data_IF_430390190239
#
_entry.id   IF_430390190239
#
_cell.length_a   1.000
_cell.length_b   1.000
_cell.length_c   1.000
_cell.angle_alpha   90.00
_cell.angle_beta   90.00
_cell.angle_gamma   90.00
#
_symmetry.space_group_name_H-M   'P 1'
#
loop_
_entity.id
_entity.type
_entity.pdbx_description
1 polymer ?
#
# COMPACT_ATOMS: atom_id res chain seq x y z
N UNK A 1 -5.74 -3.38 1.92
CA UNK A 1 -3.82 -3.61 1.06
C UNK A 1 -3.48 -2.83 1.69
N UNK A 2 -2.26 -3.88 2.41
CA UNK A 2 -1.40 -3.59 3.28
C UNK A 2 -0.05 -3.24 2.59
N UNK A 3 0.96 -2.26 2.32
CA UNK A 3 2.13 -1.78 1.53
C UNK A 3 3.30 -1.23 2.31
N UNK A 4 4.60 -1.18 1.66
CA UNK A 4 5.51 -0.32 2.18
C UNK A 4 5.25 0.54 0.62
N UNK A 5 6.29 2.08 1.30
CA UNK A 5 6.00 2.91 1.06
C UNK A 5 7.23 2.69 -0.59
N UNK A 6 6.68 3.08 -1.71
CA UNK A 6 7.63 2.83 -2.98
C UNK A 6 6.56 1.38 -3.66
N UNK A 7 6.00 0.71 -3.52
CA UNK A 7 5.22 -0.38 -3.99
C UNK A 7 4.16 -0.46 -4.71
N UNK A 8 4.30 0.79 -5.92
CA UNK A 8 2.93 0.58 -6.66
C UNK A 8 1.97 0.89 -6.07
N UNK A 9 1.59 1.14 -4.90
CA UNK A 9 0.36 1.22 -3.99
C UNK A 9 -0.79 1.83 -4.45
N UNK A 10 -0.02 3.03 -4.85
CA UNK A 10 -0.99 4.21 -5.57
C UNK A 10 -2.04 4.13 -6.83
N UNK A 11 -0.76 3.13 -7.55
CA UNK A 11 -1.37 2.70 -8.60
C UNK A 11 -2.69 1.47 -8.52
N UNK A 12 -1.96 0.79 -7.64
CA UNK A 12 -3.47 -0.24 -7.20
C UNK A 12 -4.76 0.23 -6.60
N UNK A 13 -4.50 1.23 -5.56
CA UNK A 13 -5.75 1.96 -5.32
C UNK A 13 -6.54 1.98 -6.95
N UNK A 14 -5.52 3.23 -7.76
CA UNK A 14 -6.27 3.80 -8.90
C UNK A 14 -7.22 2.68 -9.57
N UNK A 15 -6.71 1.40 -9.66
CA UNK A 15 -6.95 0.34 -10.62
C UNK A 15 -8.28 -0.03 -9.47
N UNK A 16 -8.41 -0.29 -7.88
CA UNK A 16 -9.34 -0.40 -7.62
C UNK A 16 -10.31 0.87 -7.19
N UNK A 17 -10.19 1.73 -7.10
CA UNK A 17 -10.81 2.91 -7.73
C UNK A 17 -11.35 3.06 -9.07
N UNK A 18 -11.40 2.85 -9.91
CA UNK A 18 -11.68 2.84 -11.56
C UNK A 18 -12.80 1.84 -11.68
N UNK A 19 -13.33 0.74 -10.27
CA UNK A 19 -14.19 0.18 -10.60
C UNK A 19 -15.67 0.84 -10.40
N UNK A 20 -16.62 0.45 -10.87
CA UNK A 20 -18.20 1.16 -11.04
C UNK A 20 -18.86 0.96 -9.60
N UNK A 21 -18.10 0.07 -8.42
CA UNK A 21 -19.02 -0.64 -7.62
C UNK A 21 -17.74 -0.33 -6.05
N UNK A 22 -16.83 0.52 -6.35
CA UNK A 22 -15.87 1.02 -4.60
C UNK A 22 -15.84 1.85 -4.70
N UNK A 23 -15.06 1.86 -3.43
CA UNK A 23 -14.71 3.48 -2.82
C UNK A 23 -13.58 3.68 -2.62
N UNK A 24 -12.43 4.33 -2.28
CA UNK A 24 -11.24 4.24 -1.95
C UNK A 24 -10.54 5.53 -0.69
N UNK A 25 -9.80 4.68 0.60
CA UNK A 25 -9.11 5.39 1.31
C UNK A 25 -8.38 5.38 1.08
N UNK A 26 -7.45 6.33 0.95
CA UNK A 26 -5.79 6.90 0.73
C UNK A 26 -5.14 7.21 2.09
N UNK A 27 -3.94 5.81 2.47
CA UNK A 27 -2.92 6.14 3.68
C UNK A 27 -3.92 6.39 5.07
N UNK A 28 -5.16 6.25 5.55
CA UNK A 28 -5.49 6.81 6.43
C UNK A 28 -5.37 6.81 7.54
N UNK A 29 -4.01 6.81 8.09
CA UNK A 29 -3.18 6.37 9.52
C UNK A 29 -2.36 7.02 9.35
N UNK A 30 -2.53 7.96 8.15
CA UNK A 30 -1.07 9.15 7.93
C UNK A 30 -0.24 10.19 8.72
N UNK A 31 -1.89 10.96 9.12
CA UNK A 31 -2.09 12.11 10.17
C UNK A 31 -1.89 11.11 11.68
N UNK A 32 -2.01 10.45 11.75
CA UNK A 32 -2.28 9.95 13.32
C UNK A 32 -0.43 9.34 13.10
N UNK A 33 0.35 8.66 12.30
CA UNK A 33 1.69 8.62 12.31
C UNK A 33 2.16 9.87 12.33
N UNK A 34 2.02 10.83 11.63
CA UNK A 34 2.93 12.20 11.68
C UNK A 34 2.39 13.09 13.19
N UNK A 35 1.44 12.68 13.98
CA UNK A 35 1.23 13.10 14.96
C UNK A 35 2.24 12.64 16.02
N UNK A 36 2.19 10.94 16.06
CA UNK A 36 2.71 10.21 16.83
C UNK A 36 4.43 10.57 16.81
N UNK A 37 5.10 10.39 15.36
CA UNK A 37 6.29 10.31 15.39
C UNK A 37 7.04 11.93 15.26
N UNK A 38 6.22 12.94 15.42
CA UNK A 38 6.44 14.42 14.76
C UNK A 38 7.89 14.29 13.57
N UNK A 39 7.54 13.17 13.11
CA UNK A 39 7.98 13.36 11.47
C UNK A 39 7.94 14.76 10.56
N UNK A 40 8.76 15.21 9.85
CA UNK A 40 8.50 16.66 9.48
C UNK A 40 8.61 16.45 7.79
N UNK A 41 8.07 15.59 7.33
CA UNK A 41 7.43 15.21 5.50
C UNK A 41 6.32 16.95 5.13
N UNK A 42 6.91 16.81 3.81
CA UNK A 42 6.59 17.61 2.94
C UNK A 42 4.79 18.06 3.45
N UNK A 43 3.97 19.03 3.40
CA UNK A 43 2.52 19.22 3.42
C UNK A 43 2.06 18.48 4.62
N UNK A 44 2.84 18.38 5.74
CA UNK A 44 2.86 18.17 6.82
C UNK A 44 1.43 18.85 7.66
N UNK A 45 1.37 19.89 7.72
CA UNK A 45 0.18 21.45 8.31
C UNK A 45 -0.88 20.83 7.68
N UNK A 46 -0.66 20.85 6.52
CA UNK A 46 -1.83 20.16 5.59
C UNK A 46 -2.43 19.17 5.83
N UNK A 47 -1.65 18.14 5.58
CA UNK A 47 -2.07 16.81 6.19
C UNK A 47 -2.72 16.91 7.59
N UNK A 48 -2.39 17.15 8.32
CA UNK A 48 -2.77 17.58 10.12
C UNK A 48 -3.98 18.40 10.11
N UNK A 49 -4.32 19.14 9.16
CA UNK A 49 -5.59 20.02 9.35
C UNK A 49 -6.73 19.18 8.41
N UNK A 50 -6.59 18.40 6.96
CA UNK A 50 -7.37 17.63 6.76
C UNK A 50 -7.75 16.04 6.67
N UNK A 51 -6.86 15.53 7.60
CA UNK A 51 -6.98 13.93 7.87
C UNK A 51 -7.32 13.78 9.12
N UNK A 52 -8.17 13.11 9.60
CA UNK A 52 -7.91 12.54 10.80
C UNK A 52 -6.74 11.86 11.59
N UNK A 53 -6.57 12.21 12.87
CA UNK A 53 -5.16 11.74 13.33
C UNK A 53 -5.54 10.87 14.69
N UNK A 54 -7.16 10.72 15.31
CA UNK A 54 -7.28 9.70 16.33
C UNK A 54 -7.41 8.88 15.53
N UNK A 55 -6.88 7.24 16.06
CA UNK A 55 -6.88 6.17 15.69
C UNK A 55 -7.97 6.08 15.60
N UNK A 56 -9.03 5.86 16.90
CA UNK A 56 -10.21 4.83 16.84
C UNK A 56 -11.35 5.22 15.86
N UNK A 57 -11.30 6.84 15.87
CA UNK A 57 -11.98 7.52 14.69
C UNK A 57 -11.79 7.11 12.82
N UNK A 58 -10.51 7.16 12.76
CA UNK A 58 -10.04 6.33 11.40
C UNK A 58 -10.68 4.87 11.47
N UNK A 59 -10.49 3.87 12.41
CA UNK A 59 -10.81 2.81 12.34
C UNK A 59 -12.33 2.72 12.12
N UNK A 60 -13.34 3.22 12.95
CA UNK A 60 -14.62 3.73 12.71
C UNK A 60 -14.89 4.37 11.64
N UNK A 61 -14.56 4.79 10.61
CA UNK A 61 -14.59 5.20 9.34
C UNK A 61 -14.35 4.40 8.25
N UNK A 62 -13.08 3.31 8.73
CA UNK A 62 -13.00 2.36 7.87
C UNK A 62 -14.00 1.22 7.57
N UNK A 63 -14.16 0.82 8.89
CA UNK A 63 -15.79 0.41 9.10
C UNK A 63 -16.77 0.68 9.14
N UNK A 64 -17.18 1.64 8.20
CA UNK A 64 -18.57 2.31 8.30
C UNK A 64 -19.04 1.75 6.93
N UNK A 65 -20.17 2.55 7.26
CA UNK A 65 -21.06 1.92 6.02
C UNK A 65 -20.56 2.76 4.85
N UNK A 66 -20.59 2.14 3.59
CA UNK A 66 -20.50 2.58 2.25
C UNK A 66 -21.55 3.14 1.52
N UNK A 67 -21.76 4.55 0.35
CA UNK A 67 -23.02 4.33 -0.22
C UNK A 67 -23.56 3.46 -0.78
N UNK A 68 -25.02 3.58 -1.26
CA UNK A 68 -25.67 2.72 -1.79
C UNK A 68 -25.16 2.50 -3.40
N UNK A 69 -25.22 1.02 -3.71
CA UNK A 69 -24.12 0.11 -4.84
C UNK A 69 -23.05 0.02 -4.76
N UNK A 70 -22.32 0.91 -3.43
CA UNK A 70 -20.60 0.40 -3.04
C UNK A 70 -20.50 -1.07 -2.57
N UNK A 71 -19.83 -2.02 -3.34
CA UNK A 71 -19.88 -3.24 -2.75
C UNK A 71 -18.51 -3.49 -2.22
N UNK A 72 -17.30 -2.58 -2.72
CA UNK A 72 -15.81 -2.50 -2.09
C UNK A 72 -15.76 -1.29 -1.53
N UNK A 73 -14.98 -1.37 -0.68
CA UNK A 73 -14.25 -0.33 0.32
C UNK A 73 -12.59 -0.64 0.31
N UNK A 74 -12.27 -0.36 -0.59
CA UNK A 74 -10.18 -0.56 -0.67
C UNK A 74 -9.71 0.50 0.06
N UNK A 75 -9.23 0.10 1.10
CA UNK A 75 -7.94 0.64 2.00
C UNK A 75 -6.77 0.46 1.72
N UNK A 76 -5.85 1.49 1.17
CA UNK A 76 -4.57 1.81 0.65
C UNK A 76 -3.81 1.82 1.88
N UNK A 77 -2.91 0.79 2.55
CA UNK A 77 -2.22 0.90 4.24
C UNK A 77 -0.60 0.81 3.63
N UNK A 78 -0.26 1.98 4.54
CA UNK A 78 1.05 2.19 4.46
C UNK A 78 1.51 1.40 6.17
N UNK A 79 1.81 0.03 6.05
CA UNK A 79 2.35 -1.00 7.23
C UNK A 79 3.09 -0.06 8.36
N UNK A 80 4.00 0.87 8.15
CA UNK A 80 4.52 1.66 8.56
C UNK A 80 3.76 2.86 9.76
N UNK A 81 2.98 3.10 8.95
CA UNK A 81 1.80 3.73 9.69
C UNK A 81 0.76 3.30 11.16
N UNK A 82 0.93 1.66 11.01
CA UNK A 82 0.21 1.13 11.98
C UNK A 82 1.37 1.07 13.06
N UNK A 83 1.57 2.09 14.26
CA UNK A 83 2.32 1.89 15.12
C UNK A 83 2.41 0.64 16.43
N UNK A 84 3.36 0.69 17.16
CA UNK A 84 3.21 -0.08 18.19
C UNK A 84 2.19 -0.05 19.26
N UNK A 85 1.07 -0.70 19.86
CA UNK A 85 0.71 -0.17 20.80
C UNK A 85 -1.38 0.14 20.24
N UNK A 86 -0.87 0.20 18.67
CA UNK A 86 -2.01 0.86 18.22
C UNK A 86 -3.45 -0.46 18.00
N UNK A 87 -4.55 -0.63 18.41
CA UNK A 87 -5.41 -1.74 18.22
C UNK A 87 -5.55 -2.21 16.65
N UNK A 88 -5.60 -3.68 16.36
CA UNK A 88 -5.52 -4.27 15.17
C UNK A 88 -6.82 -5.41 15.12
N UNK A 89 -7.49 -5.49 16.42
CA UNK A 89 -8.75 -6.33 16.35
C UNK A 89 -9.73 -5.69 15.11
N UNK A 90 -10.08 -4.64 15.32
CA UNK A 90 -10.22 -4.19 13.31
C UNK A 90 -10.13 -4.70 11.94
N UNK A 91 -9.02 -5.49 12.08
CA UNK A 91 -8.37 -6.46 10.78
C UNK A 91 -9.41 -7.79 10.55
N UNK A 92 -9.61 -7.91 11.76
CA UNK A 92 -11.07 -9.27 11.38
C UNK A 92 -11.90 -9.16 10.83
N UNK A 93 -12.25 -8.07 10.54
CA UNK A 93 -13.29 -7.20 10.11
C UNK A 93 -13.50 -7.01 8.91
N UNK A 94 -12.02 -7.23 8.10
CA UNK A 94 -11.87 -6.88 6.46
C UNK A 94 -11.14 -7.76 6.03
N UNK A 95 -11.05 -7.92 4.45
CA UNK A 95 -10.36 -8.97 3.85
C UNK A 95 -8.91 -7.90 4.13
N UNK A 96 -7.57 -8.70 4.16
CA UNK A 96 -6.41 -7.96 4.71
C UNK A 96 -5.10 -8.72 3.24
N UNK A 97 -4.98 -8.08 2.17
CA UNK A 97 -4.32 -8.34 1.29
C UNK A 97 -2.78 -7.40 1.55
N UNK A 98 -1.69 -8.00 0.86
CA UNK A 98 -0.43 -7.71 0.83
C UNK A 98 -0.03 -7.69 -0.64
N UNK A 99 1.09 -6.12 -0.42
CA UNK A 99 1.82 -5.66 -1.68
C UNK A 99 3.30 -5.47 -1.41
N UNK A 100 3.95 -6.16 -2.08
CA UNK A 100 5.52 -5.93 -2.25
C UNK A 100 5.67 -5.92 -2.86
N UNK A 101 7.45 -5.89 -3.11
CA UNK A 101 8.04 -5.42 -4.27
C UNK A 101 9.20 -5.26 -3.80
N UNK A 102 10.74 -5.81 -5.20
CA UNK A 102 11.85 -6.30 -4.94
C UNK A 102 13.01 -5.23 -3.90
N UNK A 103 13.15 -5.31 -2.71
CA UNK A 103 13.54 -4.59 -2.21
C UNK A 103 14.53 -3.88 -2.17
N UNK A 104 15.70 -4.14 -3.73
CA UNK A 104 16.62 -3.43 -3.93
C UNK A 104 15.80 -2.08 -4.97
N UNK A 105 15.07 -2.28 -5.68
CA UNK A 105 14.40 -1.22 -6.59
C UNK A 105 13.26 -0.35 -5.28
N UNK A 106 12.80 -0.62 -4.01
CA UNK A 106 12.04 -0.12 -3.18
C UNK A 106 13.01 0.69 -2.27
N UNK A 107 14.67 0.31 -2.17
CA UNK A 107 15.53 0.85 -1.73
C UNK A 107 16.10 2.18 -2.09
N UNK A 108 16.02 1.70 -3.98
CA UNK A 108 16.77 3.03 -4.42
C UNK A 108 15.85 3.92 -4.77
N UNK A 109 14.24 3.62 -4.99
CA UNK A 109 13.41 4.29 -4.66
C UNK A 109 13.47 5.21 -3.40
N UNK A 110 13.25 5.05 -1.99
CA UNK A 110 13.44 5.31 -1.17
C UNK A 110 14.84 6.34 -0.92
N UNK A 111 16.19 5.99 -1.43
CA UNK A 111 17.29 6.81 -1.37
C UNK A 111 17.12 8.01 -2.13
N UNK A 112 16.74 7.78 -2.96
CA UNK A 112 16.29 8.92 -3.89
C UNK A 112 15.49 10.33 -3.24
N UNK A 113 14.56 9.88 -2.36
CA UNK A 113 13.70 10.78 -1.37
C UNK A 113 14.13 11.11 0.03
N UNK A 114 14.70 10.55 0.32
CA UNK A 114 15.63 10.21 1.88
C UNK A 114 16.75 9.97 1.94
N UNK A 115 17.55 10.69 2.32
CA UNK A 115 18.78 10.59 2.51
C UNK A 115 18.76 9.19 3.79
N UNK A 116 19.91 8.33 3.46
CA UNK A 116 20.32 7.37 4.56
C UNK A 116 18.52 6.80 5.13
N UNK A 117 18.11 5.69 4.21
CA UNK A 117 16.69 5.17 4.67
C UNK A 117 16.84 3.60 5.62
N UNK A 118 16.10 3.69 6.76
CA UNK A 118 16.49 2.57 7.54
C UNK A 118 15.42 1.58 7.26
N UNK A 119 15.20 0.29 7.71
CA UNK A 119 14.72 -0.93 7.54
C UNK A 119 13.16 -0.91 7.88
N UNK A 120 12.58 0.25 9.20
CA UNK A 120 11.67 0.65 9.48
C UNK A 120 10.81 1.63 8.25
N UNK A 121 11.73 2.32 7.75
CA UNK A 121 11.05 3.29 6.42
C UNK A 121 10.83 2.42 5.60
N UNK A 122 10.91 1.11 5.08
CA UNK A 122 10.60 0.34 4.09
C UNK A 122 9.43 -0.28 4.60
N UNK A 123 8.92 -0.18 5.97
CA UNK A 123 7.64 -0.67 6.00
C UNK A 123 7.30 -2.46 6.12
N UNK A 124 8.17 -3.10 5.66
CA UNK A 124 8.62 -4.79 5.33
C UNK A 124 8.67 -5.49 6.43
N UNK A 125 9.17 -4.98 7.65
CA UNK A 125 9.51 -5.83 8.81
C UNK A 125 7.82 -5.62 9.46
N UNK A 126 7.06 -4.45 9.07
CA UNK A 126 5.87 -3.87 9.58
C UNK A 126 4.79 -5.14 8.81
N UNK A 127 4.98 -4.82 7.33
CA UNK A 127 3.78 -6.07 6.60
C UNK A 127 4.00 -7.57 7.49
N UNK A 128 5.75 -7.75 7.38
CA UNK A 128 5.95 -9.91 8.00
C UNK A 128 4.89 -9.68 9.01
N UNK A 129 5.05 -8.76 10.25
CA UNK A 129 4.50 -9.26 11.64
C UNK A 129 2.84 -8.57 11.25
N UNK A 130 2.31 -8.10 10.22
CA UNK A 130 1.28 -7.87 10.17
C UNK A 130 0.39 -9.31 9.57
N UNK A 131 1.45 -9.69 8.13
CA UNK A 131 0.88 -10.68 7.40
C UNK A 131 0.96 -12.34 8.66
N UNK A 132 2.29 -12.33 9.48
CA UNK A 132 1.73 -13.48 10.49
C UNK A 132 0.50 -13.40 11.56
N UNK A 133 0.16 -11.85 11.91
CA UNK A 133 -0.56 -11.87 12.77
C UNK A 133 -1.87 -12.44 12.23
N UNK A 134 -2.19 -11.45 11.18
CA UNK A 134 -3.74 -11.78 10.12
C UNK A 134 -3.65 -13.73 9.98
N UNK A 135 -2.25 -14.44 9.60
CA UNK A 135 -2.36 -15.19 9.20
C UNK A 135 -2.91 -16.76 10.96
N UNK A 136 -2.23 -16.31 11.63
CA UNK A 136 -2.57 -16.72 12.71
C UNK A 136 -3.62 -16.82 13.78
N UNK A 137 -4.43 -15.57 12.78
CA UNK A 137 -6.15 -15.05 13.39
C UNK A 137 -7.04 -15.69 13.26
N UNK A 138 -6.95 -15.58 11.18
CA UNK A 138 -7.91 -16.17 10.47
C UNK A 138 -7.80 -17.74 9.91
N UNK A 139 -6.16 -18.01 10.23
CA UNK A 139 -6.19 -19.65 9.65
C UNK A 139 -5.82 -19.37 8.70
N UNK A 140 -6.01 -18.88 7.53
CA UNK A 140 -6.01 -18.76 6.38
C UNK A 140 -4.72 -18.17 6.18
N UNK A 141 -3.92 -17.86 5.04
CA UNK A 141 -3.13 -17.51 4.09
C UNK A 141 -3.76 -16.04 3.03
N UNK A 142 -3.39 -14.31 3.69
CA UNK A 142 -3.64 -13.68 3.44
C UNK A 142 -2.94 -13.62 1.96
N UNK A 143 -3.87 -13.02 0.97
CA UNK A 143 -3.05 -12.72 -0.68
C UNK A 143 -1.78 -12.01 -0.35
N UNK A 144 -0.86 -12.11 -1.04
CA UNK A 144 -0.04 -11.14 -1.42
C UNK A 144 0.18 -11.22 -2.96
N UNK A 145 0.72 -10.02 -3.32
CA UNK A 145 0.68 -9.41 -4.66
C UNK A 145 2.04 -8.96 -5.05
N UNK A 146 2.73 -9.44 -6.01
CA UNK A 146 4.26 -8.82 -6.00
C UNK A 146 3.95 -7.87 -6.80
N UNK A 147 4.80 -6.31 -6.91
CA UNK A 147 4.29 -5.61 -7.81
C UNK A 147 5.38 -5.54 -9.16
N UNK A 148 6.29 -6.76 -9.34
CA UNK A 148 6.30 -7.11 -10.44
C UNK A 148 5.84 -7.83 -11.17
N UNK A 149 4.88 -8.70 -10.63
CA UNK A 149 3.80 -9.59 -11.36
C UNK A 149 2.76 -8.91 -11.63
N UNK A 150 1.87 -8.16 -11.02
CA UNK A 150 1.21 -6.73 -11.29
C UNK A 150 1.87 -5.79 -12.59
N UNK A 151 2.84 -5.37 -12.51
CA UNK A 151 2.80 -4.66 -13.70
C UNK A 151 3.28 -5.53 -15.28
N UNK A 152 3.73 -6.80 -14.58
CA UNK A 152 4.00 -7.90 -16.00
C UNK A 152 2.81 -8.32 -16.22
N UNK A 153 2.10 -8.81 -15.78
CA UNK A 153 0.11 -8.85 -16.11
C UNK A 153 -0.68 -8.54 -15.16
N UNK A 154 -1.09 -7.53 -15.12
CA UNK A 154 -1.89 -6.71 -14.22
C UNK A 154 -3.62 -7.44 -14.12
N UNK A 155 -4.07 -8.12 -15.87
CA UNK A 155 -5.15 -9.00 -15.57
C UNK A 155 -5.46 -10.01 -14.28
N UNK A 156 -3.70 -11.17 -14.72
CA UNK A 156 -3.76 -12.07 -13.99
C UNK A 156 -3.95 -12.18 -12.64
N UNK A 157 -2.80 -10.73 -11.99
CA UNK A 157 -2.69 -10.97 -10.62
C UNK A 157 -4.06 -10.06 -10.08
N UNK A 158 -4.51 -9.04 -10.98
CA UNK A 158 -5.67 -8.66 -10.41
C UNK A 158 -6.85 -9.67 -10.02
N UNK A 159 -7.16 -10.46 -11.31
CA UNK A 159 -8.25 -11.18 -11.45
C UNK A 159 -8.34 -12.40 -9.86
N UNK A 160 -6.90 -13.09 -9.78
CA UNK A 160 -6.61 -13.90 -8.21
C UNK A 160 -6.92 -12.98 -7.91
N UNK A 161 -6.47 -11.76 -7.49
CA UNK A 161 -6.39 -11.59 -6.00
C UNK A 161 -8.33 -11.14 -6.03
N UNK A 162 -8.84 -10.53 -6.94
CA UNK A 162 -10.67 -10.46 -6.87
C UNK A 162 -11.20 -11.91 -6.40
N UNK A 163 -10.55 -12.81 -6.90
CA UNK A 163 -11.45 -14.12 -6.62
C UNK A 163 -10.55 -14.31 -5.18
N UNK A 164 -9.30 -14.22 -4.76
CA UNK A 164 -9.44 -14.82 -3.64
C UNK A 164 -9.81 -13.84 -2.13
N UNK A 165 -10.32 -12.18 -2.68
CA UNK A 165 -11.41 -11.62 -1.94
C UNK A 165 -13.09 -11.93 -1.99
N UNK A 166 -13.36 -12.57 -2.68
CA UNK A 166 -14.91 -12.83 -2.72
C UNK A 166 -15.58 -12.00 -4.04
N UNK A 167 -14.54 -11.35 -4.41
CA UNK A 167 -15.30 -10.24 -5.49
C UNK A 167 -14.99 -10.73 -6.89
N UNK A 168 -16.09 -10.08 -7.81
CA UNK A 168 -16.09 -10.15 -9.26
C UNK A 168 -14.81 -9.17 -9.76
N UNK A 169 -13.71 -9.73 -10.75
CA UNK A 169 -12.87 -8.85 -11.52
C UNK A 169 -13.53 -7.88 -12.73
N UNK A 170 -13.20 -6.73 -12.60
CA UNK A 170 -13.87 -5.67 -13.54
C UNK A 170 -12.53 -5.23 -14.08
N UNK A 171 -12.78 -5.17 -15.68
CA UNK A 171 -11.84 -4.89 -16.46
C UNK A 171 -11.65 -3.22 -16.73
N UNK A 172 -12.59 -2.36 -15.90
CA UNK A 172 -11.62 -1.19 -16.04
C UNK A 172 -11.18 -0.94 -14.85
N UNK A 173 -10.70 -1.70 -13.84
CA UNK A 173 -9.16 -1.76 -13.16
C UNK A 173 -7.79 -1.85 -14.21
N UNK A 174 -8.26 -2.60 -15.10
CA UNK A 174 -6.74 -1.87 -16.12
C UNK A 174 -6.37 -0.69 -16.78
N UNK A 175 -7.39 0.25 -17.18
CA UNK A 175 -7.19 1.82 -17.42
C UNK A 175 -7.67 2.43 -16.62
N UNK A 176 -7.67 3.58 -16.09
CA UNK A 176 -8.10 4.93 -15.44
C UNK A 176 -7.74 6.22 -16.47
N UNK A 177 -8.79 7.11 -16.65
CA UNK A 177 -8.26 8.34 -17.03
C UNK A 177 -7.25 9.09 -16.03
N UNK A 178 -6.17 9.66 -16.44
CA UNK A 178 -5.16 10.48 -15.98
C UNK A 178 -5.54 11.87 -15.40
N UNK A 179 -4.94 12.60 -14.38
CA UNK A 179 -5.36 13.20 -13.40
C UNK A 179 -5.18 13.04 -12.13
N UNK A 180 -5.25 14.20 -11.33
CA UNK A 180 -5.67 14.26 -10.04
C UNK A 180 -7.27 13.32 -9.23
N UNK A 181 -7.57 13.21 -8.21
CA UNK A 181 -8.58 12.38 -7.83
C UNK A 181 -9.13 13.04 -6.58
N UNK A 182 -10.22 12.70 -6.58
CA UNK A 182 -11.23 13.58 -5.10
C UNK A 182 -10.98 12.58 -4.08
N UNK A 183 -10.54 11.26 -3.92
CA UNK A 183 -9.53 10.35 -3.16
C UNK A 183 -8.51 10.51 -2.69
N UNK A 184 -7.86 11.29 -3.08
CA UNK A 184 -6.41 11.61 -3.36
C UNK A 184 -5.85 12.06 -1.92
N UNK A 185 -4.48 11.38 -0.77
CA UNK A 185 -4.68 12.20 0.09
C UNK A 185 -4.01 13.78 -0.04
N UNK A 186 -4.06 14.89 1.16
CA UNK A 186 -3.80 15.74 0.64
C UNK A 186 -1.76 16.03 0.30
N UNK A 187 -1.19 14.71 0.68
CA UNK A 187 0.24 14.35 0.12
C UNK A 187 0.32 14.78 -1.24
N UNK A 188 -0.37 14.22 -1.95
CA UNK A 188 -0.50 14.01 -3.60
C UNK A 188 0.37 14.79 -3.95
N UNK A 189 -0.23 16.31 -4.25
CA UNK A 189 1.23 16.87 -4.44
C UNK A 189 2.38 16.86 -4.50
N UNK A 190 2.78 16.24 -3.41
CA UNK A 190 3.95 15.89 -3.22
C UNK A 190 4.73 14.44 -4.07
N UNK A 191 4.22 13.46 -3.67
CA UNK A 191 4.04 12.22 -4.36
C UNK A 191 3.50 11.85 -5.55
N UNK A 192 2.62 12.04 -6.08
CA UNK A 192 1.89 11.37 -7.29
C UNK A 192 1.86 11.94 -8.44
N UNK A 193 3.26 12.61 -8.91
CA UNK A 193 3.00 12.92 -9.80
C UNK A 193 3.07 11.84 -11.24
N UNK A 194 3.72 10.66 -10.92
CA UNK A 194 3.86 9.62 -12.01
C UNK A 194 2.64 8.95 -11.91
N UNK A 195 1.05 8.70 -10.83
CA UNK A 195 0.34 8.38 -10.68
C UNK A 195 -0.65 8.98 -11.82
N UNK A 196 -0.55 10.40 -11.50
CA UNK A 196 -1.57 11.39 -12.16
C UNK A 196 -1.58 11.28 -13.45
N UNK A 197 -0.27 11.02 -13.99
CA UNK A 197 0.37 11.34 -15.56
C UNK A 197 0.20 9.81 -16.25
N UNK A 198 -0.69 8.83 -15.43
CA UNK A 198 -0.48 7.41 -15.93
C UNK A 198 -1.92 7.11 -16.17
N UNK A 199 -2.67 6.05 -17.30
CA UNK A 199 -3.64 5.76 -17.51
C UNK A 199 -4.09 4.25 -17.30
N UNK A 200 -2.87 3.61 -16.82
CA UNK A 200 -2.54 1.86 -16.57
C UNK A 200 -1.28 1.89 -15.96
N UNK A 201 -0.87 0.36 -15.92
CA UNK A 201 -0.53 -0.12 -14.84
C UNK A 201 1.05 0.10 -16.20
N UNK A 202 2.21 0.90 -15.85
CA UNK A 202 3.35 1.09 -16.54
C UNK A 202 4.10 -0.85 -16.37
N UNK A 203 4.61 -0.73 -17.51
CA UNK A 203 5.70 -1.99 -17.61
C UNK A 203 6.39 -1.73 -16.73
N UNK A 204 7.00 -3.58 -16.02
CA UNK A 204 8.12 -3.61 -15.13
C UNK A 204 9.08 -2.92 -15.55
N UNK A 205 10.55 -1.94 -15.31
CA UNK A 205 11.03 -1.39 -15.50
C UNK A 205 12.50 -2.50 -15.59
N UNK A 206 12.82 -2.29 -17.02
CA UNK A 206 14.36 -3.36 -17.25
C UNK A 206 15.35 -3.00 -16.46
N UNK A 207 16.27 -3.97 -16.26
CA UNK A 207 17.37 -3.95 -15.33
C UNK A 207 17.95 -4.35 -14.06
N UNK A 208 19.04 -4.56 -13.33
CA UNK A 208 19.00 -4.19 -11.96
C UNK A 208 19.54 -2.78 -11.58
N UNK A 209 18.57 -2.53 -10.22
CA UNK A 209 19.24 -1.09 -10.18
C UNK A 209 20.17 -1.02 -9.25
N UNK A 210 21.56 0.34 -9.97
CA UNK A 210 22.51 0.19 -8.83
C UNK A 210 21.98 0.95 -7.89
N UNK A 211 22.97 0.37 -6.65
CA UNK A 211 22.33 0.67 -5.36
C UNK A 211 24.39 1.29 -5.24
N UNK A 212 24.60 2.44 -4.16
CA UNK A 212 25.66 2.33 -3.16
C UNK A 212 25.96 1.70 -2.29
N UNK A 213 27.58 0.90 -1.98
CA UNK A 213 27.49 -0.85 -1.50
C UNK A 213 27.22 -0.61 -0.44
N UNK A 214 27.07 0.79 0.88
CA UNK A 214 26.25 1.10 1.97
C UNK A 214 24.87 0.67 2.40
N UNK A 215 24.10 0.53 1.38
CA UNK A 215 22.85 0.00 1.14
C UNK A 215 22.60 -1.45 0.63
N UNK A 216 23.91 -2.46 0.94
CA UNK A 216 23.74 -3.83 0.40
C UNK A 216 23.23 -4.03 1.48
N UNK A 217 23.62 -4.16 3.21
CA UNK A 217 23.18 -4.80 3.66
C UNK A 217 21.93 -4.26 4.11
N UNK A 218 21.20 -3.40 3.91
CA UNK A 218 19.79 -2.97 4.53
C UNK A 218 18.96 -3.87 3.34
N UNK A 219 19.64 -4.06 1.74
CA UNK A 219 18.61 -5.04 0.85
C UNK A 219 19.06 -6.45 1.50
N UNK A 220 20.06 -6.40 1.94
CA UNK A 220 20.25 -8.28 2.51
C UNK A 220 18.90 -8.45 3.57
N UNK A 221 19.00 -7.24 4.71
CA UNK A 221 18.14 -7.36 5.57
C UNK A 221 16.42 -7.27 5.03
N UNK A 222 15.96 -6.60 4.12
CA UNK A 222 15.16 -6.39 3.31
C UNK A 222 14.42 -7.60 2.74
N UNK A 223 15.60 -8.00 2.02
CA UNK A 223 15.08 -9.81 1.53
C UNK A 223 14.74 -10.97 2.21
N UNK A 224 15.09 -10.67 3.45
CA UNK A 224 14.89 -11.80 3.92
C UNK A 224 13.11 -11.55 4.56
N UNK A 225 12.51 -10.46 5.01
CA UNK A 225 11.06 -10.47 4.78
C UNK A 225 10.84 -10.56 3.47
N UNK A 226 11.17 -9.87 2.72
CA UNK A 226 10.18 -10.06 1.02
C UNK A 226 9.92 -11.56 0.91
N UNK A 227 11.25 -12.36 1.19
CA UNK A 227 11.32 -13.72 0.71
C UNK A 227 9.96 -14.86 1.72
N UNK A 228 9.89 -14.13 2.89
CA UNK A 228 9.20 -14.85 4.03
C UNK A 228 7.47 -14.34 3.01
N UNK A 229 6.95 -13.42 2.42
CA UNK A 229 5.65 -13.16 2.22
C UNK A 229 5.90 -13.38 0.65
N UNK A 230 6.77 -13.01 0.04
CA UNK A 230 6.55 -13.47 -1.97
C UNK A 230 6.90 -15.66 -1.96
N UNK A 231 6.85 -16.53 -1.05
CA UNK A 231 6.48 -17.53 -1.07
C UNK A 231 4.75 -17.44 -0.94
N UNK A 232 4.30 -17.06 -0.72
CA UNK A 232 2.74 -16.80 -0.99
C UNK A 232 1.97 -15.98 -1.81
N UNK A 233 3.22 -15.37 -2.79
CA UNK A 233 1.97 -14.10 -4.13
C UNK A 233 1.35 -15.32 -4.86
N UNK A 234 0.49 -14.40 -5.25
CA UNK A 234 -0.76 -15.13 -6.42
C UNK A 234 0.00 -15.59 -7.89
#
# INVERSE_FOLDING_TARGET
MWSGPRNISTALMRSWENRGDAVVADEPFYAHYLVKTGLQHPGRDVILSEHEADCDRVVAGLLGPVPPGVRVFYQKHMAHHLLPGMDRGWMEQVENCFLIRDPRSVIASLHARTPDPTIEDTGLPQQRALFDEVRSRSGAIPPVLDAFDVLSDPRRVLAGCCEAVGVDFDESMLAWPAGPRDSDGAWAPWWYDSVEASTCFSPPRAGTVDLPSELEPLVAECTEHYEHLHQHRL
#
